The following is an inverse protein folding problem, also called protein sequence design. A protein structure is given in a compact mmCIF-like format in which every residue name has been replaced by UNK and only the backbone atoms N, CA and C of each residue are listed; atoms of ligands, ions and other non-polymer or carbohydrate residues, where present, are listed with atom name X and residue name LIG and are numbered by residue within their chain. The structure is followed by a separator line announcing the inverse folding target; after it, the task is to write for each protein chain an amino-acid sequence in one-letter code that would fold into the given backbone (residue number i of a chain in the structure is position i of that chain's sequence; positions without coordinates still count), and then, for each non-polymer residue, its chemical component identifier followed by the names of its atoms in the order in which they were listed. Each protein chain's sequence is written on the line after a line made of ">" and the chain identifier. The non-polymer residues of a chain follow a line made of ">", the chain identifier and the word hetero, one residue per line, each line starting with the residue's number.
data_IF_735039144498
#
_entry.id   IF_735039144498
#
_cell.length_a   1.000
_cell.length_b   1.000
_cell.length_c   1.000
_cell.angle_alpha   90.00
_cell.angle_beta   90.00
_cell.angle_gamma   90.00
#
_symmetry.space_group_name_H-M   'P 1'
#
loop_
_entity.id
_entity.type
_entity.pdbx_description
1 polymer ?
#
# COMPACT_ATOMS: atom_id res chain seq x y z
N UNK A 1 -10.47 13.91 -12.72
CA UNK A 1 -9.58 13.64 -11.25
C UNK A 1 -8.30 12.62 -12.23
N UNK A 2 -7.10 13.76 -11.96
CA UNK A 2 -5.81 12.88 -12.62
C UNK A 2 -5.62 11.92 -11.84
N UNK A 3 -5.77 11.29 -11.75
CA UNK A 3 -5.24 10.13 -11.03
C UNK A 3 -3.45 10.27 -11.29
N UNK A 4 -2.66 10.16 -10.27
CA UNK A 4 -1.70 10.32 -10.47
C UNK A 4 -1.26 8.62 -10.78
N UNK A 5 -0.67 8.68 -11.89
CA UNK A 5 -0.16 7.45 -12.96
C UNK A 5 1.30 7.67 -13.25
N UNK A 6 1.87 7.75 -11.65
CA UNK A 6 3.48 7.51 -11.36
C UNK A 6 3.63 6.89 -10.23
N UNK A 7 4.14 5.39 -9.86
CA UNK A 7 4.67 5.19 -9.15
C UNK A 7 6.14 4.98 -9.12
N UNK A 8 6.84 5.07 -7.38
CA UNK A 8 8.53 4.77 -7.24
C UNK A 8 8.47 3.73 -6.87
N UNK A 9 9.22 3.03 -7.25
CA UNK A 9 9.60 1.38 -6.56
C UNK A 9 11.01 1.79 -6.12
N UNK A 10 11.47 0.79 -5.50
CA UNK A 10 12.87 -0.17 -5.54
C UNK A 10 13.25 -0.50 -7.30
N UNK A 11 14.59 -0.85 -7.36
CA UNK A 11 15.34 -1.89 -8.21
C UNK A 11 14.76 -2.65 -8.58
N UNK A 12 13.61 -3.88 -7.61
CA UNK A 12 13.27 -5.13 -7.87
C UNK A 12 12.54 -5.72 -9.11
N UNK A 13 12.99 -6.57 -9.74
CA UNK A 13 12.21 -7.02 -11.38
C UNK A 13 10.81 -7.09 -11.52
N UNK A 14 10.52 -7.69 -9.56
CA UNK A 14 8.77 -7.54 -9.26
C UNK A 14 7.94 -6.62 -9.80
N UNK A 15 8.49 -5.33 -9.59
CA UNK A 15 7.53 -4.04 -9.80
C UNK A 15 6.91 -3.83 -11.89
N UNK A 16 8.08 -4.58 -12.49
CA UNK A 16 7.85 -4.88 -13.97
C UNK A 16 6.73 -5.71 -14.05
N UNK A 17 6.79 -6.36 -13.49
CA UNK A 17 6.10 -8.05 -13.68
C UNK A 17 4.68 -7.40 -13.24
N UNK A 18 4.95 -6.63 -11.87
CA UNK A 18 3.13 -5.89 -11.28
C UNK A 18 2.64 -5.21 -12.47
N UNK A 19 3.45 -4.10 -13.46
CA UNK A 19 3.29 -3.14 -14.08
C UNK A 19 2.01 -3.71 -15.52
N UNK A 20 2.86 -4.82 -16.36
CA UNK A 20 2.55 -5.31 -16.91
C UNK A 20 0.88 -5.90 -16.74
N UNK A 21 1.22 -6.83 -15.51
CA UNK A 21 -0.16 -7.36 -15.02
C UNK A 21 -1.64 -6.45 -14.71
N UNK A 22 -1.08 -5.17 -14.46
CA UNK A 22 -2.17 -3.97 -14.07
C UNK A 22 -2.38 -3.46 -15.43
N UNK A 23 -1.77 -3.11 -16.61
CA UNK A 23 -1.80 -3.06 -17.53
C UNK A 23 -2.95 -3.87 -18.44
N UNK A 24 -2.64 -5.25 -18.19
CA UNK A 24 -3.08 -6.50 -19.09
C UNK A 24 -5.28 -6.19 -18.27
N UNK A 25 -5.02 -5.61 -16.95
CA UNK A 25 -6.30 -5.45 -16.27
C UNK A 25 -6.61 -3.85 -16.34
N UNK A 26 -6.40 -3.41 -17.86
CA UNK A 26 -6.84 -1.95 -18.39
C UNK A 26 -6.31 -1.16 -16.48
N UNK A 27 -5.82 -1.17 -15.94
CA UNK A 27 -4.79 -0.49 -14.77
C UNK A 27 -3.09 0.38 -15.13
N UNK A 28 -3.65 1.33 -15.90
CA UNK A 28 -2.25 1.74 -16.34
C UNK A 28 -1.27 3.07 -15.91
N UNK A 29 0.07 2.75 -15.32
CA UNK A 29 0.20 3.35 -14.29
C UNK A 29 2.13 3.45 -15.11
N UNK A 30 2.84 4.69 -14.78
CA UNK A 30 4.39 4.67 -15.35
C UNK A 30 4.88 4.24 -13.89
N UNK A 31 6.13 3.29 -13.90
CA UNK A 31 7.11 3.10 -12.80
C UNK A 31 8.12 3.41 -12.84
N UNK A 32 8.70 4.06 -12.22
CA UNK A 32 9.89 4.91 -11.70
C UNK A 32 10.74 3.91 -10.85
N UNK A 33 12.01 3.19 -11.03
CA UNK A 33 12.26 2.59 -10.40
C UNK A 33 13.97 3.32 -9.84
N UNK A 34 14.35 3.39 -8.59
CA UNK A 34 15.39 4.18 -8.20
C UNK A 34 16.37 2.81 -7.43
N UNK A 35 17.40 2.91 -8.31
CA UNK A 35 18.17 1.99 -8.36
C UNK A 35 19.54 2.36 -7.56
N UNK A 36 19.80 1.78 -6.24
CA UNK A 36 21.01 1.67 -5.11
C UNK A 36 21.22 3.12 -4.40
N UNK A 37 22.01 3.20 -3.64
CA UNK A 37 22.27 3.85 -2.36
C UNK A 37 22.85 5.20 -2.66
N UNK A 38 24.03 4.70 -3.65
CA UNK A 38 25.37 5.82 -4.27
C UNK A 38 24.63 6.79 -5.16
N UNK A 39 24.91 7.96 -4.96
CA UNK A 39 24.38 9.14 -5.41
C UNK A 39 24.94 9.40 -6.53
N UNK A 40 24.55 8.85 -7.71
CA UNK A 40 25.58 8.54 -8.92
C UNK A 40 24.71 9.55 -10.11
N UNK A 41 23.47 9.11 -9.69
CA UNK A 41 22.20 9.88 -10.82
C UNK A 41 21.35 10.94 -10.57
N UNK A 42 20.93 11.99 -10.89
CA UNK A 42 20.24 13.17 -10.60
C UNK A 42 18.37 12.38 -9.61
N UNK A 43 18.05 11.36 -10.92
CA UNK A 43 16.71 11.02 -10.56
C UNK A 43 16.91 10.22 -9.32
N UNK A 44 17.96 9.25 -8.63
CA UNK A 44 17.98 8.95 -7.47
C UNK A 44 17.96 9.85 -6.47
N UNK A 45 18.82 10.62 -6.58
CA UNK A 45 18.91 12.16 -5.33
C UNK A 45 17.09 12.70 -5.04
N UNK A 46 16.67 13.11 -6.38
CA UNK A 46 14.99 13.35 -6.40
C UNK A 46 14.26 12.99 -5.42
N UNK A 47 14.58 10.93 -6.14
CA UNK A 47 13.44 10.26 -5.72
C UNK A 47 13.65 9.37 -4.12
N UNK A 48 14.94 9.90 -3.57
CA UNK A 48 15.46 9.06 -2.54
C UNK A 48 14.85 9.33 -1.00
N UNK A 49 13.73 10.37 -1.08
CA UNK A 49 12.59 10.68 -0.25
C UNK A 49 11.76 9.52 -0.12
N UNK A 50 10.86 9.26 -1.02
CA UNK A 50 9.92 8.28 -1.28
C UNK A 50 10.47 6.54 -1.11
N UNK A 51 11.77 6.51 -1.28
CA UNK A 51 12.31 5.41 -0.96
C UNK A 51 12.70 5.45 0.73
N UNK A 52 12.84 6.11 1.22
CA UNK A 52 12.69 6.17 2.44
C UNK A 52 11.14 6.05 3.39
N UNK A 53 10.47 6.44 2.46
CA UNK A 53 8.91 5.74 2.67
C UNK A 53 8.46 4.56 2.73
N UNK A 54 9.12 3.96 1.54
CA UNK A 54 8.80 2.75 1.06
C UNK A 54 9.40 1.73 2.34
N UNK A 55 11.00 1.82 2.94
CA UNK A 55 11.76 1.31 3.95
C UNK A 55 10.89 1.20 4.85
N UNK A 56 10.47 2.72 5.64
CA UNK A 56 9.34 2.35 6.54
C UNK A 56 8.02 2.27 6.67
N UNK A 57 7.66 1.65 5.34
CA UNK A 57 6.52 1.24 5.53
C UNK A 57 6.52 -0.60 5.45
N UNK A 58 7.66 -0.81 5.15
CA UNK A 58 7.82 -2.32 4.80
C UNK A 58 8.58 -2.56 6.17
N UNK A 59 9.40 -1.96 7.00
CA UNK A 59 9.65 -2.16 8.45
C UNK A 59 8.53 -2.25 9.18
N UNK A 60 7.54 -1.18 9.36
CA UNK A 60 6.26 -1.70 10.02
C UNK A 60 5.57 -2.40 9.52
N UNK A 61 5.59 -3.07 8.31
CA UNK A 61 4.63 -4.39 7.83
C UNK A 61 5.45 -5.70 8.52
N UNK A 62 6.79 -5.58 8.31
CA UNK A 62 7.76 -6.67 9.33
C UNK A 62 7.66 -6.18 10.77
N UNK A 63 7.25 -5.57 11.61
CA UNK A 63 6.92 -5.27 13.13
C UNK A 63 5.72 -6.07 13.29
N UNK A 64 4.95 -5.65 12.56
CA UNK A 64 3.56 -6.09 12.86
C UNK A 64 3.52 -7.78 12.31
N UNK A 65 4.18 -7.89 11.54
CA UNK A 65 4.36 -10.17 11.30
C UNK A 65 5.15 -10.90 12.36
N UNK A 66 5.98 -10.09 12.65
CA UNK A 66 7.44 -10.65 13.72
C UNK A 66 6.95 -11.80 14.81
N UNK A 67 6.11 -10.94 15.45
CA UNK A 67 5.06 -11.33 16.79
C UNK A 67 4.06 -12.42 16.38
N UNK A 68 3.85 -12.82 14.94
CA UNK A 68 2.93 -14.13 14.68
C UNK A 68 3.63 -15.60 14.14
N UNK A 69 4.91 -15.26 14.56
CA UNK A 69 5.96 -16.67 14.02
C UNK A 69 5.95 -17.03 12.60
N UNK A 70 5.44 -15.78 11.78
CA UNK A 70 5.19 -16.20 10.27
C UNK A 70 4.14 -16.54 9.72
N UNK A 71 3.94 -17.03 8.57
CA UNK A 71 2.96 -17.57 7.78
C UNK A 71 3.04 -19.19 7.33
N UNK A 72 2.32 -19.67 8.04
CA UNK A 72 2.01 -21.39 7.83
C UNK A 72 2.31 -21.67 6.13
N UNK A 73 0.76 -21.01 5.59
CA UNK A 73 0.69 -21.21 4.43
C UNK A 73 0.51 -19.70 3.90
N UNK A 74 0.49 -19.67 1.76
CA UNK A 74 0.60 -18.44 1.09
C UNK A 74 -0.48 -17.71 1.34
N UNK A 75 -1.70 -18.47 1.51
CA UNK A 75 -2.90 -17.98 1.45
C UNK A 75 -3.29 -17.02 2.83
N UNK A 76 -2.81 -17.43 4.09
CA UNK A 76 -2.36 -17.16 4.98
C UNK A 76 -0.96 -15.26 5.14
N UNK A 77 -0.62 -15.58 4.05
CA UNK A 77 0.26 -14.42 3.90
C UNK A 77 -0.44 -13.11 2.84
N UNK A 78 -1.15 -13.73 2.07
CA UNK A 78 -1.81 -13.03 1.47
C UNK A 78 -3.09 -12.03 2.50
N UNK A 79 -3.84 -13.24 3.16
CA UNK A 79 -4.88 -12.55 3.34
C UNK A 79 -4.42 -11.51 4.79
N UNK A 80 -3.23 -11.78 5.23
CA UNK A 80 -2.43 -10.87 6.22
C UNK A 80 -2.21 -9.17 5.31
N UNK A 81 -1.36 -9.73 4.10
CA UNK A 81 -0.79 -8.33 3.04
C UNK A 81 -2.09 -7.70 2.76
N UNK A 82 -3.59 -8.17 2.29
CA UNK A 82 -4.45 -7.66 2.37
C UNK A 82 -4.90 -6.88 3.29
N UNK A 83 -5.70 -7.28 4.62
CA UNK A 83 -6.20 -6.90 5.76
C UNK A 83 -4.97 -5.76 6.21
N UNK A 84 -3.51 -6.21 6.44
CA UNK A 84 -2.46 -4.69 6.48
C UNK A 84 -2.44 -3.66 5.56
N UNK A 85 -2.75 -3.68 4.41
CA UNK A 85 -2.99 -2.71 3.35
C UNK A 85 -4.26 -1.98 3.53
N UNK A 86 -5.33 -2.72 3.89
CA UNK A 86 -6.43 -2.03 4.04
C UNK A 86 -6.32 -0.69 5.30
N UNK A 87 -5.92 -1.95 6.51
CA UNK A 87 -5.83 -1.15 7.66
C UNK A 87 -4.65 0.02 7.83
N UNK A 88 -3.67 -0.28 7.02
CA UNK A 88 -2.50 1.14 7.04
C UNK A 88 -3.38 2.31 6.05
N UNK A 89 -3.84 2.01 5.11
CA UNK A 89 -4.57 2.91 4.40
C UNK A 89 -5.55 3.62 4.49
N UNK A 90 -6.32 2.64 4.75
CA UNK A 90 -7.97 3.08 5.38
C UNK A 90 -8.55 3.08 6.56
N UNK A 91 -7.61 3.07 7.93
CA UNK A 91 -8.25 2.68 9.21
C UNK A 91 -7.33 3.44 10.11
N UNK A 92 -6.33 3.45 9.88
CA UNK A 92 -4.91 3.56 10.62
C UNK A 92 -4.74 4.93 10.20
N UNK A 93 -4.82 5.94 11.68
CA UNK A 93 -4.65 7.69 11.42
C UNK A 93 -2.67 7.53 11.65
N UNK A 94 -2.27 8.63 10.82
CA UNK A 94 -0.65 9.04 11.31
C UNK A 94 -0.84 9.59 11.36
N UNK A 95 0.36 10.14 12.41
CA UNK A 95 0.41 11.67 13.29
C UNK A 95 0.94 12.51 12.00
N UNK A 96 1.89 11.87 10.85
CA UNK A 96 2.41 12.70 10.10
C UNK A 96 1.37 13.49 8.85
N UNK A 97 0.45 12.64 8.94
CA UNK A 97 -0.93 13.22 8.38
C UNK A 97 -2.11 13.79 8.93
N UNK A 98 -1.09 15.01 10.23
CA UNK A 98 -2.46 15.09 11.20
C UNK A 98 -3.35 14.22 11.85
N UNK A 99 -3.27 12.96 11.78
CA UNK A 99 -4.49 12.19 12.27
C UNK A 99 -5.21 11.42 11.52
N UNK A 100 -5.22 11.87 10.15
CA UNK A 100 -5.94 11.41 9.31
C UNK A 100 -5.14 9.70 8.51
N UNK A 101 -6.20 9.19 7.75
CA UNK A 101 -5.86 7.95 6.96
C UNK A 101 -5.02 8.44 5.52
N UNK A 102 -3.70 7.59 5.32
CA UNK A 102 -3.53 7.84 3.74
C UNK A 102 -4.33 8.08 2.59
N UNK A 103 -5.55 7.26 2.43
CA UNK A 103 -6.59 7.12 1.74
C UNK A 103 -8.09 7.66 2.80
N UNK A 104 -8.34 9.25 2.42
CA UNK A 104 -9.31 10.17 2.76
C UNK A 104 -10.36 10.04 1.91
N UNK A 105 -11.58 8.98 1.73
CA UNK A 105 -12.32 8.90 0.51
C UNK A 105 -13.50 9.37 0.94
N UNK A 106 -13.63 9.77 1.90
CA UNK A 106 -15.19 10.10 2.90
C UNK A 106 -16.02 8.97 3.18
N UNK A 107 -15.08 7.40 3.36
CA UNK A 107 -15.92 6.38 3.32
C UNK A 107 -16.72 6.26 4.64
N UNK A 108 -16.05 6.78 5.52
CA UNK A 108 -16.20 6.48 7.14
C UNK A 108 -16.75 8.05 7.81
N UNK A 109 -17.56 8.02 8.69
CA UNK A 109 -18.11 8.92 9.50
C UNK A 109 -17.50 9.14 10.81
N UNK A 110 -16.85 9.94 11.18
CA UNK A 110 -15.98 10.45 12.21
C UNK A 110 -16.78 9.74 13.61
N UNK A 111 -18.25 9.51 13.54
CA UNK A 111 -18.89 8.73 14.84
C UNK A 111 -18.53 7.08 14.74
N UNK A 112 -18.31 6.90 13.42
CA UNK A 112 -17.83 5.27 13.78
C UNK A 112 -17.02 4.80 14.53
N UNK A 113 -17.09 3.21 14.54
CA UNK A 113 -16.07 2.61 15.70
C UNK A 113 -15.12 2.17 14.93
N UNK A 114 -13.83 1.68 15.08
CA UNK A 114 -13.23 0.55 14.25
C UNK A 114 -13.86 -0.25 13.47
N UNK A 115 -14.74 -1.19 14.56
CA UNK A 115 -15.34 -2.15 13.91
C UNK A 115 -16.51 -2.37 12.93
N UNK A 116 -17.10 -0.98 13.28
CA UNK A 116 -18.21 -0.41 12.29
C UNK A 116 -17.25 -0.03 10.69
N UNK A 117 -16.15 0.61 11.00
CA UNK A 117 -15.18 0.58 9.39
C UNK A 117 -15.19 -0.74 9.28
N UNK A 118 -14.43 -1.46 9.58
CA UNK A 118 -14.23 -2.83 9.48
C UNK A 118 -15.09 -3.54 8.86
N UNK A 119 -16.45 -3.52 9.22
CA UNK A 119 -17.75 -4.19 8.80
C UNK A 119 -17.90 -3.45 7.27
N UNK A 120 -17.65 -1.69 7.33
CA UNK A 120 -17.93 -1.46 6.00
C UNK A 120 -17.01 -1.42 5.16
N UNK A 121 -15.82 -2.11 5.16
CA UNK A 121 -14.86 -2.57 3.96
C UNK A 121 -15.23 -3.39 3.45
N UNK A 122 -15.67 -4.74 4.67
CA UNK A 122 -16.17 -6.37 4.46
C UNK A 122 -17.65 -6.17 3.36
N UNK A 123 -18.30 -5.40 3.74
CA UNK A 123 -19.94 -5.12 2.92
C UNK A 123 -19.15 -5.08 1.43
N UNK A 124 -18.28 -3.64 1.62
CA UNK A 124 -17.88 -3.02 -0.09
C UNK A 124 -17.27 -4.46 -0.96
N UNK A 125 -16.45 -5.09 -0.20
CA UNK A 125 -15.46 -6.57 -1.10
C UNK A 125 -16.60 -7.48 -1.30
N UNK A 126 -17.82 -7.60 -0.60
CA UNK A 126 -18.65 -8.35 -0.63
C UNK A 126 -19.91 -8.35 -1.92
N UNK A 127 -19.86 -7.02 -2.01
CA UNK A 127 -20.76 -6.34 -3.44
C UNK A 127 -19.85 -6.33 -4.42
N UNK A 128 -17.94 -6.32 -4.60
CA UNK A 128 -17.51 -6.00 -5.83
C UNK A 128 -17.39 -7.76 -6.20
N UNK A 129 -17.70 -8.35 -5.02
CA UNK A 129 -17.28 -10.10 -5.53
C UNK A 129 -18.79 -10.64 -6.21
N UNK A 130 -20.29 -10.16 -5.86
CA UNK A 130 -21.06 -10.38 -6.42
C UNK A 130 -21.65 -9.49 -7.86
N UNK A 131 -20.98 -8.81 -8.45
CA UNK A 131 -21.12 -8.23 -9.71
C UNK A 131 -20.29 -8.67 -10.40
#
# INVERSE_FOLDING_TARGET
>A
MTFVNLIYTDANPIYNAAQVLFEINDIKFDLQQVIGVSDKDEISKKYRPFKQIEERLNRTYKQNYYGTNGYDKLECANSYMVLFVCFFNFLRQHSSLKYKTPVDDGLFNDDMLMQDRWLKLVELSSQYHLN
#
